data_IF_041234992983
#
_entry.id   IF_041234992983
#
_cell.length_a   1.000
_cell.length_b   1.000
_cell.length_c   1.000
_cell.angle_alpha   90.00
_cell.angle_beta   90.00
_cell.angle_gamma   90.00
#
_symmetry.space_group_name_H-M   'P 1'
#
loop_
_entity.id
_entity.type
_entity.pdbx_description
1 polymer ?
#
# COMPACT_ATOMS: atom_id res chain seq x y z
N UNK A 1 -19.10 -42.22 -6.36
CA UNK A 1 -19.68 -41.10 -6.11
C UNK A 1 -21.09 -41.37 -6.60
N UNK A 2 -21.90 -40.31 -6.24
CA UNK A 2 -23.06 -39.92 -6.49
C UNK A 2 -23.65 -39.22 -8.28
N UNK A 3 -24.31 -39.79 -8.96
CA UNK A 3 -24.54 -39.59 -10.21
C UNK A 3 -24.91 -37.80 -10.36
N UNK A 4 -25.47 -37.40 -9.22
CA UNK A 4 -26.31 -36.08 -9.27
C UNK A 4 -24.78 -35.08 -9.29
N UNK A 5 -23.80 -35.67 -8.15
CA UNK A 5 -22.81 -34.49 -8.32
C UNK A 5 -22.01 -34.36 -9.29
N UNK A 6 -22.02 -35.59 -9.91
CA UNK A 6 -21.11 -35.71 -11.53
C UNK A 6 -21.91 -34.72 -12.23
N UNK A 7 -23.04 -34.52 -12.70
CA UNK A 7 -23.97 -34.31 -13.37
C UNK A 7 -23.78 -32.30 -13.33
N UNK A 8 -23.45 -32.18 -12.07
CA UNK A 8 -23.41 -30.69 -12.09
C UNK A 8 -21.81 -30.25 -12.47
N UNK A 9 -20.77 -31.11 -12.11
CA UNK A 9 -19.36 -31.16 -12.48
C UNK A 9 -19.27 -31.17 -14.16
N UNK A 10 -20.09 -32.00 -14.88
CA UNK A 10 -20.37 -32.20 -16.34
C UNK A 10 -19.94 -31.30 -17.25
N UNK A 11 -20.37 -29.76 -16.50
CA UNK A 11 -20.50 -28.35 -17.43
C UNK A 11 -19.00 -27.88 -17.48
N UNK A 12 -18.48 -27.67 -16.26
CA UNK A 12 -17.33 -27.56 -15.59
C UNK A 12 -15.84 -28.27 -16.57
N UNK A 13 -16.34 -29.33 -16.24
CA UNK A 13 -15.68 -30.82 -17.50
C UNK A 13 -15.40 -30.32 -18.84
N UNK A 14 -16.92 -29.88 -19.61
CA UNK A 14 -16.43 -29.59 -20.91
C UNK A 14 -15.80 -27.89 -21.52
N UNK A 15 -16.00 -27.31 -20.24
CA UNK A 15 -15.13 -26.14 -20.12
C UNK A 15 -13.91 -26.34 -19.69
N UNK A 16 -13.52 -27.67 -19.51
CA UNK A 16 -12.10 -27.75 -19.18
C UNK A 16 -11.74 -26.81 -17.78
N UNK A 17 -12.46 -26.07 -16.94
CA UNK A 17 -12.77 -25.43 -15.76
C UNK A 17 -12.10 -26.25 -14.60
N UNK A 18 -12.18 -27.45 -14.69
CA UNK A 18 -12.03 -28.57 -13.40
C UNK A 18 -10.71 -28.91 -13.01
N UNK A 19 -10.32 -29.13 -11.59
CA UNK A 19 -8.74 -29.38 -11.07
C UNK A 19 -8.33 -31.25 -11.53
N UNK A 20 -7.53 -30.96 -11.59
CA UNK A 20 -7.01 -32.53 -12.33
C UNK A 20 -8.03 -33.47 -11.44
N UNK A 21 -7.60 -33.05 -9.73
CA UNK A 21 -8.15 -34.56 -9.10
C UNK A 21 -9.44 -34.77 -10.05
N UNK A 22 -10.52 -33.47 -9.59
CA UNK A 22 -12.25 -33.39 -10.30
C UNK A 22 -12.08 -33.96 -11.27
N UNK A 23 -11.06 -33.94 -12.36
CA UNK A 23 -11.35 -34.81 -13.76
C UNK A 23 -11.25 -35.87 -14.00
N UNK A 24 -10.06 -36.81 -13.21
CA UNK A 24 -9.62 -37.60 -12.58
C UNK A 24 -10.99 -38.70 -12.32
N UNK A 25 -11.55 -38.44 -11.22
CA UNK A 25 -12.96 -38.78 -10.75
C UNK A 25 -14.17 -38.61 -11.30
N UNK A 26 -14.19 -37.52 -12.07
CA UNK A 26 -15.38 -37.44 -13.34
C UNK A 26 -15.02 -38.69 -14.24
N UNK A 27 -13.93 -38.89 -15.08
CA UNK A 27 -13.46 -39.60 -15.64
C UNK A 27 -13.69 -41.13 -15.27
N UNK A 28 -13.25 -41.37 -14.03
CA UNK A 28 -13.37 -42.55 -13.19
C UNK A 28 -15.14 -43.09 -13.03
N UNK A 29 -15.84 -41.78 -13.28
CA UNK A 29 -17.52 -42.35 -13.05
C UNK A 29 -17.36 -42.44 -14.64
N UNK A 30 -17.45 -41.74 -15.58
CA UNK A 30 -18.09 -41.86 -16.91
C UNK A 30 -17.83 -43.53 -17.65
N UNK A 31 -16.23 -44.00 -17.35
CA UNK A 31 -16.29 -45.00 -17.49
C UNK A 31 -16.88 -46.43 -17.05
N UNK A 32 -17.55 -46.17 -15.84
CA UNK A 32 -18.39 -47.20 -14.99
C UNK A 32 -20.15 -46.73 -15.17
N UNK A 33 -20.30 -45.26 -15.44
CA UNK A 33 -21.87 -45.21 -15.64
C UNK A 33 -22.47 -44.55 -16.65
N UNK A 34 -22.95 -45.40 -17.50
CA UNK A 34 -23.59 -44.98 -18.94
C UNK A 34 -24.80 -43.32 -18.84
N UNK A 35 -25.57 -43.64 -17.63
CA UNK A 35 -26.41 -42.52 -17.86
C UNK A 35 -25.58 -41.37 -17.69
N UNK A 36 -24.42 -41.34 -17.17
CA UNK A 36 -23.28 -39.70 -16.91
C UNK A 36 -23.00 -39.60 -18.18
N UNK A 37 -22.68 -40.70 -19.10
CA UNK A 37 -22.09 -40.74 -20.45
C UNK A 37 -23.40 -40.47 -21.55
N UNK A 38 -24.07 -40.49 -20.92
CA UNK A 38 -25.12 -40.07 -22.39
C UNK A 38 -25.69 -38.94 -22.01
N UNK A 39 -25.70 -37.98 -20.43
CA UNK A 39 -25.97 -37.07 -20.40
C UNK A 39 -24.75 -35.95 -20.86
N UNK A 40 -23.51 -36.11 -20.83
CA UNK A 40 -22.24 -35.08 -21.19
C UNK A 40 -22.35 -35.37 -22.55
N UNK A 41 -23.06 -36.38 -23.73
CA UNK A 41 -23.12 -36.61 -24.51
C UNK A 41 -24.32 -35.66 -25.01
N UNK A 42 -25.12 -35.62 -24.38
CA UNK A 42 -26.86 -34.73 -24.56
C UNK A 42 -25.83 -33.30 -24.34
N UNK A 43 -25.01 -32.87 -23.60
CA UNK A 43 -24.59 -31.27 -23.35
C UNK A 43 -23.48 -31.17 -24.78
N UNK A 44 -22.98 -32.04 -24.88
CA UNK A 44 -22.04 -31.91 -25.92
C UNK A 44 -22.74 -31.64 -27.56
N UNK A 45 -23.69 -32.14 -27.26
CA UNK A 45 -25.14 -32.14 -28.78
C UNK A 45 -24.80 -30.30 -28.89
N UNK A 46 -25.87 -30.13 -27.49
CA UNK A 46 -26.20 -28.56 -27.03
C UNK A 46 -25.22 -27.43 -27.39
N UNK A 47 -23.61 -28.05 -26.88
CA UNK A 47 -23.07 -27.16 -27.33
C UNK A 47 -22.28 -26.62 -28.92
N UNK A 48 -22.64 -27.62 -29.58
CA UNK A 48 -22.63 -28.45 -30.99
C UNK A 48 -23.47 -27.28 -31.28
N UNK A 49 -24.91 -27.40 -31.25
CA UNK A 49 -26.02 -27.04 -31.98
C UNK A 49 -26.33 -25.06 -31.59
N UNK A 50 -25.51 -24.89 -30.16
CA UNK A 50 -25.70 -23.84 -29.84
C UNK A 50 -24.39 -22.63 -30.68
N UNK A 51 -23.10 -23.51 -30.94
CA UNK A 51 -22.43 -22.77 -31.44
C UNK A 51 -22.92 -22.07 -33.03
N UNK A 52 -22.44 -20.63 -32.98
CA UNK A 52 -23.14 -19.60 -34.02
C UNK A 52 -22.30 -19.93 -35.47
N UNK A 53 -23.09 -19.95 -36.13
CA UNK A 53 -22.72 -20.01 -37.74
C UNK A 53 -21.53 -19.26 -37.83
N UNK A 54 -20.52 -19.75 -38.50
CA UNK A 54 -19.25 -18.70 -38.92
C UNK A 54 -19.35 -17.80 -39.66
N UNK A 55 -20.11 -16.79 -39.62
CA UNK A 55 -19.67 -15.62 -40.11
C UNK A 55 -19.96 -14.24 -39.30
N UNK A 56 -19.32 -14.73 -37.89
CA UNK A 56 -19.24 -13.58 -37.28
C UNK A 56 -17.31 -12.67 -37.77
N UNK A 57 -17.77 -12.02 -38.96
CA UNK A 57 -16.30 -11.64 -39.00
C UNK A 57 -16.35 -10.07 -38.09
N UNK A 58 -15.24 -9.74 -37.40
CA UNK A 58 -15.34 -8.32 -36.64
C UNK A 58 -15.25 -7.38 -37.54
N UNK A 59 -15.73 -6.43 -37.14
CA UNK A 59 -16.11 -4.87 -37.67
C UNK A 59 -14.08 -4.57 -38.10
N UNK A 60 -14.16 -4.03 -39.50
CA UNK A 60 -12.95 -3.60 -39.85
C UNK A 60 -12.39 -2.80 -38.77
N UNK A 61 -11.13 -2.80 -38.56
CA UNK A 61 -9.78 -2.48 -37.67
C UNK A 61 -10.24 -3.37 -36.49
N UNK A 62 -10.84 -4.18 -35.86
CA UNK A 62 -10.92 -4.64 -34.75
C UNK A 62 -9.80 -4.81 -33.80
N UNK A 63 -9.09 -5.35 -34.91
CA UNK A 63 -7.48 -6.01 -34.11
C UNK A 63 -6.92 -4.51 -33.59
N UNK A 64 -6.97 -3.43 -34.06
CA UNK A 64 -5.95 -2.55 -34.28
C UNK A 64 -6.43 -1.77 -32.97
N UNK A 65 -8.35 -1.16 -32.79
CA UNK A 65 -8.80 -0.97 -31.30
C UNK A 65 -8.72 -1.83 -30.53
N UNK A 66 -8.81 -2.95 -30.87
CA UNK A 66 -8.64 -3.82 -29.45
C UNK A 66 -7.20 -3.68 -28.54
N UNK A 67 -6.18 -3.81 -29.75
CA UNK A 67 -4.51 -3.54 -29.06
C UNK A 67 -4.02 -2.33 -28.65
N UNK A 68 -4.97 -0.92 -29.10
CA UNK A 68 -4.44 0.13 -28.55
C UNK A 68 -5.49 0.38 -27.36
N UNK A 69 -6.28 -0.65 -27.04
CA UNK A 69 -7.16 -0.75 -25.87
C UNK A 69 -6.39 -1.06 -24.77
N UNK A 70 -5.94 -2.25 -25.18
CA UNK A 70 -4.82 -2.96 -24.42
C UNK A 70 -3.98 -2.39 -23.96
N UNK A 71 -2.94 -1.68 -24.58
CA UNK A 71 -1.91 -0.87 -24.47
C UNK A 71 -1.77 0.14 -23.77
N UNK A 72 -3.29 0.79 -24.44
CA UNK A 72 -3.70 1.97 -23.58
C UNK A 72 -3.79 1.49 -21.79
N UNK A 73 -4.54 0.45 -21.09
CA UNK A 73 -4.30 0.04 -19.73
C UNK A 73 -3.39 -0.75 -19.21
N UNK A 74 -2.24 -0.88 -20.30
CA UNK A 74 -0.89 -0.91 -19.62
C UNK A 74 -0.05 0.10 -19.13
N UNK A 75 -0.17 0.88 -20.02
CA UNK A 75 0.50 2.34 -20.15
C UNK A 75 0.39 3.25 -18.60
N UNK A 76 -1.37 3.11 -18.39
CA UNK A 76 -2.22 3.43 -17.04
C UNK A 76 -1.91 2.57 -15.53
N UNK A 77 -1.09 1.52 -16.17
CA UNK A 77 -0.93 0.81 -14.44
C UNK A 77 0.15 1.59 -13.52
N UNK A 78 -0.20 2.76 -13.29
CA UNK A 78 0.22 3.75 -12.01
C UNK A 78 1.87 3.87 -11.84
N UNK A 79 2.99 3.45 -12.85
CA UNK A 79 4.17 3.20 -13.03
C UNK A 79 4.74 3.60 -14.39
N UNK A 80 4.62 4.38 -14.90
CA UNK A 80 5.35 5.03 -15.54
C UNK A 80 6.93 4.81 -15.35
N UNK A 81 7.65 4.35 -15.97
CA UNK A 81 9.22 4.29 -16.20
C UNK A 81 9.74 5.52 -15.76
N UNK A 82 9.27 6.54 -15.88
CA UNK A 82 9.80 8.02 -15.69
C UNK A 82 9.66 8.09 -13.75
N UNK A 83 8.52 7.93 -13.59
CA UNK A 83 8.32 8.13 -12.12
C UNK A 83 8.77 7.22 -10.99
N UNK A 84 8.90 5.80 -11.33
CA UNK A 84 9.68 4.65 -11.04
C UNK A 84 11.30 4.96 -11.00
N UNK A 85 11.95 6.09 -11.69
CA UNK A 85 13.03 5.91 -12.11
C UNK A 85 13.70 7.39 -10.77
N UNK A 86 12.74 8.49 -10.80
CA UNK A 86 12.52 9.44 -10.16
C UNK A 86 12.52 8.76 -8.70
N UNK A 87 11.29 7.98 -8.35
CA UNK A 87 11.23 7.81 -6.96
C UNK A 87 12.12 6.80 -6.87
N UNK A 88 13.15 5.88 -7.19
CA UNK A 88 14.18 5.35 -6.99
C UNK A 88 15.75 6.13 -6.77
N UNK A 89 15.43 7.19 -7.31
CA UNK A 89 16.86 7.99 -6.52
C UNK A 89 16.63 8.91 -5.38
N UNK A 90 14.94 9.12 -5.43
CA UNK A 90 14.85 9.66 -4.15
C UNK A 90 15.28 8.80 -3.02
N UNK A 91 14.60 7.99 -3.14
CA UNK A 91 14.54 6.98 -1.92
C UNK A 91 16.01 6.31 -1.61
N UNK A 92 16.67 6.38 -2.36
CA UNK A 92 18.11 6.16 -2.13
C UNK A 92 18.94 7.04 -1.13
N UNK A 93 18.14 8.47 -1.90
CA UNK A 93 19.03 9.42 -1.25
C UNK A 93 18.60 10.38 0.14
N UNK A 94 17.29 9.48 0.68
CA UNK A 94 16.32 9.69 1.86
C UNK A 94 16.70 8.65 2.88
N UNK A 95 17.07 7.40 2.35
CA UNK A 95 18.32 5.90 3.22
C UNK A 95 19.38 6.41 3.24
N UNK A 96 19.92 7.07 2.67
CA UNK A 96 21.19 7.63 2.94
C UNK A 96 21.69 8.66 3.99
N UNK A 97 20.59 9.77 3.71
CA UNK A 97 19.99 10.77 4.86
C UNK A 97 19.75 10.23 6.28
N UNK A 98 18.88 8.93 6.23
CA UNK A 98 18.57 8.63 7.22
C UNK A 98 19.67 7.77 8.05
N UNK A 99 20.92 6.89 7.30
CA UNK A 99 21.74 6.31 6.95
C UNK A 99 22.66 7.29 8.30
N UNK A 100 23.33 8.15 7.78
CA UNK A 100 23.93 9.48 8.03
C UNK A 100 23.66 10.09 9.04
N UNK A 101 22.28 10.19 9.53
CA UNK A 101 21.55 10.91 10.53
C UNK A 101 21.30 9.42 11.75
N UNK A 102 21.54 8.29 11.21
CA UNK A 102 21.59 7.48 12.22
C UNK A 102 23.23 7.28 13.20
N UNK A 103 23.91 7.37 12.16
CA UNK A 103 25.20 7.92 12.49
C UNK A 103 25.77 8.65 13.69
N UNK A 104 25.54 9.59 13.15
CA UNK A 104 25.17 10.96 13.87
C UNK A 104 24.73 11.03 15.29
N UNK A 105 23.12 10.06 15.43
CA UNK A 105 23.31 9.80 16.70
C UNK A 105 23.87 9.09 17.18
N UNK A 106 24.46 7.93 16.69
CA UNK A 106 25.24 6.70 17.38
C UNK A 106 26.66 7.44 17.65
N UNK A 107 27.13 8.42 16.59
CA UNK A 107 28.48 9.44 17.26
C UNK A 107 28.09 10.02 18.13
N UNK A 108 26.90 10.24 18.58
CA UNK A 108 26.84 11.74 19.54
C UNK A 108 28.02 10.81 20.71
N UNK A 109 29.25 12.17 21.06
CA UNK A 109 30.46 11.44 22.19
C UNK A 109 29.21 12.02 23.42
N UNK A 110 29.28 11.13 23.99
CA UNK A 110 28.31 11.26 25.32
C UNK A 110 29.39 12.27 26.12
N UNK A 111 28.71 13.33 25.63
CA UNK A 111 29.26 14.52 26.24
C UNK A 111 29.34 14.51 28.27
N UNK A 112 30.41 13.79 28.24
CA UNK A 112 31.28 13.35 29.45
C UNK A 112 31.62 14.43 30.09
N UNK A 113 30.84 15.17 30.08
CA UNK A 113 30.77 16.83 31.09
C UNK A 113 30.25 16.90 31.78
N UNK A 114 30.47 16.34 33.22
CA UNK A 114 29.59 17.23 34.35
C UNK A 114 30.15 18.35 34.44
N UNK A 115 29.16 19.06 34.38
CA UNK A 115 29.37 20.80 34.70
C UNK A 115 29.52 20.97 35.88
N UNK A 116 30.53 20.68 36.65
CA UNK A 116 30.97 21.39 38.05
C UNK A 116 30.58 23.06 38.09
N UNK A 117 29.98 23.42 39.13
CA UNK A 117 29.91 24.72 39.43
C UNK A 117 30.66 25.33 39.73
N UNK A 118 31.55 24.83 39.52
CA UNK A 118 32.78 26.19 40.21
C UNK A 118 33.59 26.87 39.62
N UNK A 119 33.31 26.71 38.08
CA UNK A 119 33.82 27.77 37.17
C UNK A 119 33.47 29.01 37.03
N UNK A 120 32.24 29.16 37.90
CA UNK A 120 32.10 30.71 37.56
C UNK A 120 32.21 31.73 38.90
N UNK A 121 33.11 30.75 39.80
CA UNK A 121 33.24 31.49 40.92
C UNK A 121 34.78 32.66 40.61
N UNK A 122 35.32 32.67 39.94
CA UNK A 122 36.84 32.92 39.00
C UNK A 122 37.02 33.71 37.96
N UNK A 123 35.75 34.50 37.58
CA UNK A 123 35.81 35.00 35.77
C UNK A 123 34.90 36.66 36.08
N UNK A 124 34.60 36.98 37.19
CA UNK A 124 34.03 38.80 37.05
C UNK A 124 34.57 39.18 38.43
N UNK A 125 35.54 39.09 38.74
CA UNK A 125 36.18 40.42 39.84
C UNK A 125 37.54 41.26 39.03
N UNK A 126 37.31 41.68 37.77
CA UNK A 126 37.79 43.10 37.39
C UNK A 126 37.34 44.25 36.60
N UNK A 127 36.71 45.37 37.43
CA UNK A 127 36.61 46.44 36.87
C UNK A 127 35.91 46.97 36.06
N UNK A 128 34.65 47.65 35.96
CA UNK A 128 34.63 48.44 35.38
C UNK A 128 33.01 49.27 36.39
N UNK A 129 33.11 50.35 37.27
CA UNK A 129 32.36 51.19 37.81
C UNK A 129 31.07 51.37 37.66
N UNK A 130 30.40 51.67 38.51
CA UNK A 130 29.42 52.28 38.45
C UNK A 130 28.07 52.89 38.01
N UNK A 131 26.95 52.74 37.84
CA UNK A 131 26.02 53.42 38.34
C UNK A 131 24.81 52.62 38.74
N UNK A 132 24.13 53.08 39.91
CA UNK A 132 22.85 52.62 40.13
C UNK A 132 21.71 53.12 39.61
N UNK A 133 20.49 52.66 39.88
CA UNK A 133 18.97 52.93 40.03
C UNK A 133 18.34 52.39 38.82
N UNK A 134 17.62 51.53 39.20
CA UNK A 134 16.18 51.24 39.73
C UNK A 134 15.70 50.16 39.38
N UNK A 135 15.79 49.41 40.84
CA UNK A 135 14.63 48.50 41.21
C UNK A 135 13.41 48.58 41.10
N UNK A 136 12.81 47.87 40.41
CA UNK A 136 10.62 47.76 40.80
C UNK A 136 10.59 46.35 41.15
N UNK A 137 10.14 45.94 41.96
CA UNK A 137 9.66 44.68 42.06
C UNK A 137 8.61 44.32 41.53
N UNK A 138 8.70 42.56 41.14
CA UNK A 138 8.38 41.56 40.74
C UNK A 138 6.64 41.17 41.86
N UNK A 139 5.91 42.25 41.12
CA UNK A 139 3.99 42.03 41.66
C UNK A 139 3.55 40.84 41.17
N UNK A 140 3.77 39.63 42.12
CA UNK A 140 2.27 38.86 42.00
C UNK A 140 1.08 39.20 41.81
N UNK A 141 0.07 39.17 40.60
CA UNK A 141 -0.89 38.95 40.59
C UNK A 141 -1.97 37.77 41.39
N UNK A 142 -2.44 38.10 41.92
CA UNK A 142 -3.56 37.69 42.75
C UNK A 142 -4.84 37.15 42.40
N UNK A 143 -6.04 36.28 42.48
CA UNK A 143 -7.07 35.85 41.60
C UNK A 143 -7.99 36.82 41.64
N UNK A 144 -8.28 37.80 42.70
CA UNK A 144 -8.32 38.68 42.76
C UNK A 144 -8.85 40.11 41.76
N UNK A 145 -7.69 40.27 41.18
CA UNK A 145 -6.77 41.03 39.99
C UNK A 145 -7.76 40.48 38.78
N UNK A 146 -7.64 39.65 39.02
CA UNK A 146 -8.62 38.96 37.29
C UNK A 146 -10.01 39.32 37.48
N UNK A 147 -10.97 39.60 38.21
CA UNK A 147 -12.38 39.61 38.73
C UNK A 147 -12.74 40.86 38.25
N UNK A 148 -11.47 41.55 38.20
CA UNK A 148 -11.93 43.40 37.99
C UNK A 148 -11.62 43.53 36.17
N UNK A 149 -10.77 42.87 35.29
CA UNK A 149 -10.75 42.95 33.99
C UNK A 149 -11.52 42.16 33.02
N UNK A 150 -12.20 41.19 34.18
CA UNK A 150 -13.65 40.48 33.30
C UNK A 150 -14.88 41.27 33.36
N UNK A 151 -15.12 42.83 34.16
CA UNK A 151 -16.40 43.20 34.23
C UNK A 151 -16.15 44.91 33.21
N UNK A 152 -14.86 45.04 33.39
CA UNK A 152 -14.93 45.84 32.67
C UNK A 152 -15.66 46.06 30.69
N UNK A 153 -17.05 46.45 30.82
CA UNK A 153 -17.26 46.46 29.22
C UNK A 153 -16.96 47.83 29.23
#
# INVERSE_FOLDING_TARGET
MKCQKIKILLSAYLDNELSQEEKELVNSHLTGCPSCSQYLNGLKTLKKILRPSRDFSPRPFFETRLMARIQEMEKNALFSPGFIRLARRTILVALGFLFIAAILAFTRPEIAGSISPDSYLLSEVTTNTISENNFLPEKNITKEDVIVLAYSK
#
